data_IF_706679552197
#
_entry.id   IF_706679552197
#
_cell.length_a   1.000
_cell.length_b   1.000
_cell.length_c   1.000
_cell.angle_alpha   90.00
_cell.angle_beta   90.00
_cell.angle_gamma   90.00
#
_symmetry.space_group_name_H-M   'P 1'
#
loop_
_entity.id
_entity.type
_entity.pdbx_description
1 polymer ?
#
# COMPACT_ATOMS: atom_id res chain seq x y z
N UNK A 1 -8.04 10.29 9.85
CA UNK A 1 -7.74 10.23 8.45
C UNK A 1 -6.48 8.99 7.81
N UNK A 2 -6.29 8.65 7.12
CA UNK A 2 -5.23 8.28 6.60
C UNK A 2 -5.25 8.64 5.04
N UNK A 3 -4.28 9.62 4.54
CA UNK A 3 -3.70 9.72 3.13
C UNK A 3 -3.28 8.80 2.48
N UNK A 4 -4.50 8.57 1.60
CA UNK A 4 -4.10 7.47 0.57
C UNK A 4 -3.65 8.34 -0.76
N UNK A 5 -2.19 7.55 -1.14
CA UNK A 5 -1.92 7.88 -2.20
C UNK A 5 -2.48 7.60 -3.33
N UNK A 6 -2.81 8.22 -4.58
CA UNK A 6 -2.47 7.78 -5.99
C UNK A 6 -2.01 7.63 -6.61
N UNK A 7 -2.60 7.03 -7.70
CA UNK A 7 -1.45 5.90 -8.25
C UNK A 7 -0.41 6.52 -9.04
N UNK A 8 -0.36 7.78 -9.33
CA UNK A 8 0.89 8.78 -9.46
C UNK A 8 1.77 8.97 -8.06
N UNK A 9 0.81 9.30 -7.19
CA UNK A 9 2.06 9.48 -5.64
C UNK A 9 2.26 8.13 -5.59
N UNK A 10 1.77 6.99 -5.93
CA UNK A 10 2.96 5.79 -5.10
C UNK A 10 3.37 5.53 -5.67
N UNK A 11 3.74 5.86 -7.47
CA UNK A 11 4.51 5.53 -8.07
C UNK A 11 6.05 6.50 -7.15
N UNK A 12 5.73 7.65 -7.04
CA UNK A 12 7.30 8.47 -6.37
C UNK A 12 7.27 8.03 -5.16
N UNK A 13 6.29 7.42 -4.31
CA UNK A 13 6.53 7.11 -3.25
C UNK A 13 7.47 5.97 -3.29
N UNK A 14 7.28 5.03 -4.53
CA UNK A 14 8.12 3.71 -4.52
C UNK A 14 9.30 4.03 -4.71
N UNK A 15 9.95 5.35 -5.66
CA UNK A 15 11.53 5.32 -6.05
C UNK A 15 12.32 5.84 -4.36
N UNK A 16 11.18 6.70 -3.55
CA UNK A 16 12.03 7.51 -2.48
C UNK A 16 12.04 6.02 -1.70
N UNK A 17 11.01 5.21 -1.69
CA UNK A 17 11.44 4.11 -0.45
C UNK A 17 12.39 3.03 -0.77
N UNK A 18 12.61 3.07 -2.29
CA UNK A 18 14.19 2.51 -2.37
C UNK A 18 15.29 3.26 -2.89
N UNK A 19 15.39 4.56 -2.83
CA UNK A 19 16.67 4.95 -3.11
C UNK A 19 16.76 5.57 -1.58
N UNK A 20 15.64 6.09 -0.82
CA UNK A 20 15.88 6.61 0.42
C UNK A 20 15.40 8.25 0.82
N UNK A 21 16.49 9.17 -0.51
CA UNK A 21 16.04 10.56 -0.88
C UNK A 21 16.67 10.84 -2.17
N UNK A 22 15.53 11.15 -3.25
CA UNK A 22 15.79 11.18 -4.34
C UNK A 22 15.58 13.25 -5.14
N UNK A 23 16.42 13.70 -6.04
CA UNK A 23 15.97 14.69 -6.67
C UNK A 23 14.80 14.67 -7.15
N UNK A 24 14.01 15.57 -7.73
CA UNK A 24 12.64 15.60 -9.18
C UNK A 24 13.56 14.96 -10.10
N UNK A 25 14.47 14.89 -10.40
CA UNK A 25 15.46 14.71 -11.82
C UNK A 25 15.65 13.21 -11.90
N UNK A 26 16.19 12.55 -10.29
CA UNK A 26 16.03 11.55 -10.28
C UNK A 26 14.99 10.47 -10.01
N UNK A 27 13.65 11.17 -9.70
CA UNK A 27 12.78 10.79 -9.61
C UNK A 27 11.93 10.41 -10.74
N UNK A 28 11.60 11.42 -12.15
CA UNK A 28 11.13 12.00 -13.17
C UNK A 28 12.29 10.54 -13.73
N UNK A 29 13.53 10.28 -13.81
CA UNK A 29 13.92 9.04 -14.55
C UNK A 29 13.58 8.14 -13.94
N UNK A 30 13.51 7.42 -12.71
CA UNK A 30 13.14 6.31 -12.57
C UNK A 30 11.50 6.15 -13.30
N UNK A 31 10.50 6.96 -12.83
CA UNK A 31 9.48 6.87 -13.56
C UNK A 31 9.58 6.42 -14.80
N UNK A 32 10.60 7.03 -15.54
CA UNK A 32 10.26 7.18 -16.81
C UNK A 32 10.97 5.36 -17.32
N UNK A 33 11.86 5.52 -16.54
CA UNK A 33 12.12 3.43 -16.75
C UNK A 33 11.05 2.65 -16.72
N UNK A 34 9.95 3.10 -16.18
CA UNK A 34 8.30 2.01 -15.51
C UNK A 34 8.27 1.97 -16.71
N UNK A 35 7.76 3.03 -18.02
CA UNK A 35 7.57 3.27 -19.11
C UNK A 35 6.68 5.03 -19.13
N UNK A 36 6.57 5.47 -17.69
CA UNK A 36 5.75 6.63 -17.92
C UNK A 36 6.44 7.67 -17.65
N UNK A 37 6.84 8.30 -19.03
CA UNK A 37 7.58 9.76 -19.15
C UNK A 37 6.42 10.58 -18.88
N UNK A 38 7.10 11.25 -17.56
CA UNK A 38 6.35 12.51 -17.04
C UNK A 38 7.66 13.47 -16.99
N UNK A 39 6.99 14.89 -17.45
CA UNK A 39 7.66 16.29 -17.07
C UNK A 39 8.30 16.46 -16.01
N UNK A 40 9.63 17.01 -16.03
CA UNK A 40 10.15 17.78 -14.97
C UNK A 40 9.02 18.44 -14.00
N UNK A 41 8.02 19.46 -14.46
CA UNK A 41 7.27 20.57 -13.84
C UNK A 41 5.68 19.67 -13.24
N UNK A 42 5.62 18.54 -13.99
CA UNK A 42 4.55 17.53 -13.85
C UNK A 42 5.05 16.80 -12.64
N UNK A 43 6.08 16.19 -12.68
CA UNK A 43 6.43 15.67 -11.58
C UNK A 43 6.38 16.36 -10.21
N UNK A 44 7.30 17.51 -10.22
CA UNK A 44 7.61 18.57 -9.28
C UNK A 44 6.36 19.19 -8.79
N UNK A 45 5.42 19.29 -9.25
CA UNK A 45 3.71 19.57 -8.85
C UNK A 45 3.22 18.46 -8.58
N UNK A 46 3.24 17.49 -8.30
CA UNK A 46 2.89 16.28 -8.07
C UNK A 46 3.27 16.22 -6.44
N UNK A 47 4.91 16.23 -6.34
CA UNK A 47 5.98 16.27 -5.01
C UNK A 47 5.04 17.39 -4.37
N UNK A 48 4.77 18.32 -4.98
CA UNK A 48 4.65 19.36 -3.69
C UNK A 48 3.33 19.47 -3.52
N UNK A 49 2.27 18.39 -4.40
CA UNK A 49 0.83 18.45 -3.83
C UNK A 49 1.17 17.04 -2.58
N UNK A 50 1.91 16.20 -2.45
CA UNK A 50 2.29 14.75 -1.60
C UNK A 50 2.86 15.35 -0.54
N UNK A 51 3.34 16.63 -0.64
CA UNK A 51 4.00 17.71 0.64
C UNK A 51 3.05 18.00 1.37
N UNK A 52 2.50 18.96 0.94
CA UNK A 52 0.81 19.40 1.48
C UNK A 52 -0.10 17.79 2.57
N UNK A 53 -0.30 16.97 1.27
CA UNK A 53 -0.95 15.69 2.28
C UNK A 53 0.02 15.09 3.21
N UNK A 54 1.47 15.50 3.21
CA UNK A 54 1.55 14.84 4.65
C UNK A 54 2.80 13.46 4.26
N UNK A 55 2.68 13.23 2.67
CA UNK A 55 3.47 11.80 2.21
C UNK A 55 4.92 12.12 2.06
N UNK A 56 5.33 13.45 2.03
CA UNK A 56 6.96 13.72 1.58
C UNK A 56 7.30 14.75 2.19
N UNK A 57 8.56 14.95 2.33
CA UNK A 57 9.12 15.93 2.92
C UNK A 57 10.25 16.96 1.96
N UNK A 58 10.90 17.83 1.81
CA UNK A 58 12.26 17.85 1.32
C UNK A 58 13.09 18.89 1.90
N UNK A 59 14.40 18.66 1.21
CA UNK A 59 15.70 19.27 1.75
C UNK A 59 16.44 20.19 1.03
N UNK A 60 16.98 20.76 1.10
CA UNK A 60 17.24 22.23 0.53
C UNK A 60 18.86 21.65 0.58
N UNK A 61 19.59 21.42 -0.82
CA UNK A 61 20.84 21.40 -0.95
C UNK A 61 21.11 22.45 -1.66
N UNK A 62 21.83 23.68 -1.40
CA UNK A 62 21.86 25.17 -2.23
C UNK A 62 20.93 25.21 -3.09
N UNK A 63 20.52 24.78 -4.48
CA UNK A 63 19.47 24.91 -5.37
C UNK A 63 18.92 24.12 -5.39
N UNK A 64 18.99 23.07 -5.24
CA UNK A 64 18.21 21.17 -5.51
C UNK A 64 18.13 21.02 -4.35
N UNK A 65 16.36 20.48 -4.54
CA UNK A 65 15.73 19.91 -3.81
C UNK A 65 15.64 18.79 -3.80
N UNK A 66 15.76 17.58 -2.55
CA UNK A 66 16.19 16.31 -2.31
C UNK A 66 14.54 15.93 -1.85
N UNK A 67 13.47 14.97 -2.43
CA UNK A 67 12.42 14.83 -1.60
C UNK A 67 12.94 13.47 -0.89
N UNK A 68 12.03 13.17 0.34
CA UNK A 68 12.04 11.50 0.87
C UNK A 68 10.92 11.53 1.20
N UNK A 69 10.30 10.07 1.44
CA UNK A 69 9.00 9.84 1.89
C UNK A 69 8.69 9.81 3.42
N UNK A 70 7.75 10.75 3.66
CA UNK A 70 7.28 10.49 5.17
C UNK A 70 6.31 9.31 5.44
N UNK A 71 5.77 9.16 4.62
CA UNK A 71 4.28 7.59 4.44
C UNK A 71 5.58 6.57 4.53
N UNK A 72 5.42 5.93 5.59
CA UNK A 72 5.84 4.45 5.59
C UNK A 72 5.36 3.71 4.64
N UNK A 73 6.23 2.48 4.24
CA UNK A 73 5.98 1.53 2.85
C UNK A 73 4.82 0.64 3.55
N UNK A 74 4.98 -0.22 4.43
CA UNK A 74 4.41 -1.53 5.07
C UNK A 74 2.74 -0.35 5.35
N UNK A 75 2.77 0.51 5.93
CA UNK A 75 1.33 1.03 6.53
C UNK A 75 0.81 1.57 5.21
N UNK A 76 1.21 2.07 4.22
CA UNK A 76 0.45 2.65 2.92
C UNK A 76 -0.03 1.10 2.37
N UNK A 77 0.99 0.44 1.90
CA UNK A 77 0.53 -0.63 1.31
C UNK A 77 -0.73 -1.39 2.24
N UNK A 78 -0.45 -1.60 3.21
CA UNK A 78 -1.42 -2.04 3.72
C UNK A 78 -3.10 -1.06 3.57
N UNK A 79 -3.01 -0.01 4.07
CA UNK A 79 -4.18 0.94 3.83
C UNK A 79 -4.36 0.98 1.98
N UNK A 80 -3.39 0.87 1.22
CA UNK A 80 -3.67 0.72 0.10
C UNK A 80 -4.31 -0.70 -0.35
N UNK A 81 -3.65 -1.73 0.01
CA UNK A 81 -4.88 -2.62 -0.13
C UNK A 81 -6.18 -3.13 0.16
N UNK A 82 -6.53 -2.87 1.45
CA UNK A 82 -7.10 -2.76 2.18
C UNK A 82 -8.54 -1.97 1.58
N UNK A 83 -8.07 -0.66 0.83
CA UNK A 83 -9.20 0.34 0.27
C UNK A 83 -9.60 -0.41 -0.84
N UNK A 84 -8.59 -1.08 -1.48
CA UNK A 84 -8.79 -1.68 -2.82
C UNK A 84 -9.90 -3.22 -2.46
N UNK A 85 -9.53 -3.60 -1.40
CA UNK A 85 -9.99 -5.21 -1.38
C UNK A 85 -11.62 -4.53 -1.10
N UNK A 86 -11.41 -3.60 -0.07
CA UNK A 86 -13.33 -2.84 0.26
C UNK A 86 -13.79 -2.26 -0.73
N UNK A 87 -13.32 -1.78 -1.92
CA UNK A 87 -13.93 -0.87 -2.98
C UNK A 87 -14.48 -1.39 -3.89
N UNK A 88 -13.74 -2.83 -4.39
CA UNK A 88 -13.90 -3.92 -5.77
C UNK A 88 -14.27 -5.12 -5.42
N UNK A 89 -14.08 -5.55 -3.95
CA UNK A 89 -14.75 -7.07 -3.81
C UNK A 89 -15.51 -6.52 -2.44
N UNK A 90 -16.03 -5.47 -1.70
CA UNK A 90 -17.04 -5.51 -0.75
C UNK A 90 -15.99 -6.09 0.29
N UNK A 91 -15.34 -6.63 0.56
CA UNK A 91 -14.22 -6.86 1.50
C UNK A 91 -14.25 -8.63 1.57
N UNK A 92 -14.47 -8.99 0.34
CA UNK A 92 -14.43 -10.22 0.32
C UNK A 92 -12.72 -11.18 -0.44
N UNK A 93 -12.02 -11.63 0.77
CA UNK A 93 -10.98 -11.69 0.49
C UNK A 93 -10.40 -12.66 -0.35
N UNK A 94 -11.72 -13.81 0.01
CA UNK A 94 -11.33 -14.91 -1.13
C UNK A 94 -11.89 -14.81 -2.37
N UNK A 95 -12.76 -13.61 -2.86
CA UNK A 95 -13.22 -13.12 -4.35
C UNK A 95 -11.67 -12.76 -4.78
N UNK A 96 -11.20 -11.91 -3.79
CA UNK A 96 -9.93 -10.83 -4.19
C UNK A 96 -8.97 -12.06 -4.94
N UNK A 97 -8.66 -13.27 -3.73
CA UNK A 97 -7.55 -14.43 -4.18
C UNK A 97 -7.65 -14.93 -5.21
N UNK A 98 -8.92 -15.42 -5.81
CA UNK A 98 -9.43 -15.92 -7.23
C UNK A 98 -8.88 -15.23 -8.29
N UNK A 99 -8.85 -14.09 -8.24
CA UNK A 99 -9.37 -13.12 -9.21
C UNK A 99 -7.38 -12.45 -9.49
N UNK A 100 -6.61 -12.48 -8.11
CA UNK A 100 -5.53 -12.53 -8.13
C UNK A 100 -4.54 -14.02 -8.61
N UNK A 101 -4.69 -14.56 -8.04
CA UNK A 101 -4.28 -15.95 -8.99
C UNK A 101 -4.45 -16.32 -10.26
N UNK A 102 -5.87 -16.19 -10.82
CA UNK A 102 -5.82 -16.31 -12.28
C UNK A 102 -5.36 -15.32 -12.97
N UNK A 103 -5.34 -13.93 -12.19
CA UNK A 103 -4.39 -13.27 -13.16
C UNK A 103 -3.14 -13.18 -13.36
N UNK A 104 -2.15 -13.32 -12.41
CA UNK A 104 -1.16 -14.43 -12.09
C UNK A 104 -0.55 -15.10 -11.84
N UNK A 105 0.23 -15.83 -12.30
CA UNK A 105 0.40 -17.42 -11.74
C UNK A 105 1.65 -17.25 -11.07
N UNK A 106 1.34 -17.77 -9.74
CA UNK A 106 2.53 -17.89 -8.52
C UNK A 106 3.14 -18.77 -8.85
N UNK A 107 4.44 -18.55 -8.38
CA UNK A 107 5.56 -19.12 -8.26
C UNK A 107 5.32 -20.38 -7.02
N UNK A 108 6.06 -21.73 -7.12
CA UNK A 108 6.03 -22.32 -6.25
C UNK A 108 6.42 -21.61 -5.18
N UNK A 109 7.31 -20.98 -4.75
CA UNK A 109 7.59 -20.32 -3.35
C UNK A 109 6.40 -19.68 -3.21
N UNK A 110 5.82 -18.66 -4.27
CA UNK A 110 4.37 -17.74 -3.78
C UNK A 110 3.49 -18.79 -2.79
N UNK A 111 2.89 -19.97 -3.63
CA UNK A 111 2.44 -20.36 -3.55
C UNK A 111 2.26 -21.12 -2.05
N UNK A 112 3.67 -21.63 -1.48
CA UNK A 112 4.18 -21.93 0.10
C UNK A 112 3.77 -21.13 0.83
N UNK A 113 4.51 -19.57 0.21
CA UNK A 113 4.22 -18.57 1.25
C UNK A 113 2.51 -18.32 1.46
N UNK A 114 1.84 -18.22 0.52
CA UNK A 114 0.68 -18.32 0.78
C UNK A 114 -0.17 -19.42 1.57
N UNK A 115 -0.13 -20.68 1.81
CA UNK A 115 0.06 -21.74 2.54
C UNK A 115 0.26 -21.12 3.57
N UNK A 116 1.36 -20.85 3.98
CA UNK A 116 2.02 -20.55 5.54
C UNK A 116 0.90 -19.45 5.85
N UNK A 117 0.77 -18.46 5.11
CA UNK A 117 0.30 -17.31 5.79
C UNK A 117 -1.41 -17.74 5.77
N UNK A 118 -2.40 -18.99 5.22
CA UNK A 118 -3.30 -19.12 5.53
C UNK A 118 -3.78 -19.98 6.72
N UNK A 119 -2.46 -21.06 6.59
CA UNK A 119 -2.11 -21.62 8.37
C UNK A 119 -2.14 -20.79 9.56
N UNK A 120 -1.89 -19.56 9.32
CA UNK A 120 -1.33 -18.74 9.93
C UNK A 120 -2.64 -17.95 10.77
N UNK A 121 -3.52 -17.74 10.10
CA UNK A 121 -4.92 -16.86 9.94
C UNK A 121 -5.43 -17.81 10.44
N UNK A 122 -6.04 -19.12 10.11
CA UNK A 122 -6.52 -20.31 10.88
C UNK A 122 -6.15 -19.94 12.40
N UNK A 123 -5.26 -20.45 12.62
CA UNK A 123 -4.48 -20.32 14.33
C UNK A 123 -5.31 -19.22 14.93
N UNK A 124 -5.12 -18.08 14.65
CA UNK A 124 -5.09 -16.93 14.93
C UNK A 124 -6.45 -16.65 14.97
N UNK A 125 -7.50 -17.01 13.86
CA UNK A 125 -9.01 -16.63 14.02
C UNK A 125 -9.34 -17.56 14.90
N UNK A 126 -9.08 -18.56 15.29
CA UNK A 126 -9.55 -19.69 16.03
C UNK A 126 -9.93 -19.31 17.52
N UNK A 127 -9.26 -18.60 17.96
CA UNK A 127 -9.33 -18.04 19.21
C UNK A 127 -10.18 -17.30 19.30
N UNK A 128 -10.22 -16.02 18.75
CA UNK A 128 -10.67 -14.72 18.37
C UNK A 128 -12.50 -14.73 18.08
N UNK A 129 -12.07 -15.73 16.76
CA UNK A 129 -14.10 -16.44 16.83
C UNK A 129 -14.76 -16.65 17.83
N UNK A 130 -14.19 -17.88 18.91
CA UNK A 130 -14.42 -18.04 19.65
C UNK A 130 -15.26 -16.92 20.74
N UNK A 131 -14.62 -15.99 20.75
CA UNK A 131 -14.78 -14.86 21.92
C UNK A 131 -15.75 -14.24 21.46
N UNK A 132 -15.60 -13.98 20.01
CA UNK A 132 -16.36 -13.18 19.50
C UNK A 132 -17.85 -14.07 18.92
N UNK A 133 -18.02 -15.20 19.18
CA UNK A 133 -18.79 -15.82 19.29
C UNK A 133 -19.75 -15.59 20.74
N UNK A 134 -18.81 -16.10 21.69
CA UNK A 134 -19.60 -16.09 23.30
C UNK A 134 -19.81 -14.36 23.32
N UNK A 135 -19.63 -13.35 22.83
CA UNK A 135 -20.14 -12.04 23.14
C UNK A 135 -21.25 -11.95 22.76
N UNK A 136 -21.47 -12.43 21.11
CA UNK A 136 -22.66 -12.07 20.68
C UNK A 136 -23.78 -12.98 21.10
N UNK A 137 -23.47 -14.14 21.73
CA UNK A 137 -24.87 -15.11 22.13
C UNK A 137 -24.65 -14.20 23.44
N UNK A 138 -23.93 -13.53 24.63
CA UNK A 138 -24.31 -12.75 25.62
C UNK A 138 -25.20 -11.77 25.34
N UNK A 139 -25.37 -11.43 24.28
CA UNK A 139 -25.85 -10.36 24.00
C UNK A 139 -27.27 -10.27 23.39
N UNK A 140 -27.48 -11.79 22.84
CA UNK A 140 -28.80 -12.12 22.34
C UNK A 140 -28.95 -13.01 23.62
N UNK A 141 -28.96 -13.09 24.38
CA UNK A 141 -29.83 -13.72 25.99
C UNK A 141 -29.81 -12.44 26.53
N UNK A 142 -28.94 -11.60 26.60
CA UNK A 142 -29.90 -10.11 27.45
C UNK A 142 -30.97 -9.41 26.54
N UNK A 143 -32.42 -9.85 27.43
CA UNK A 143 -33.54 -9.32 26.74
C UNK A 143 -33.26 -7.43 26.93
#
# INVERSE_FOLDING_TARGET
>A
METVPTERELQALKVLWQQGEATVREICSEIAKGGDALAYTTVLSLLQVMEQKGLVGHRASGKVYSYFALAEREATVRALARGFLDRVFDGAVDEYLVHALESKRPSAEEIRKLEELIAQAKQSRTPQSRISARRKSGKEASP
#
